data_IF_469021604968
#
_entry.id   IF_469021604968
#
_cell.length_a   1.000
_cell.length_b   1.000
_cell.length_c   1.000
_cell.angle_alpha   90.00
_cell.angle_beta   90.00
_cell.angle_gamma   90.00
#
_symmetry.space_group_name_H-M   'P 1'
#
loop_
_entity.id
_entity.type
_entity.pdbx_description
1 polymer ?
#
# COMPACT_ATOMS: atom_id res chain seq x y z
N UNK A 1 -3.94 -22.39 19.94
CA UNK A 1 -3.31 -22.19 18.92
C UNK A 1 -4.25 -21.05 17.92
N UNK A 2 -4.00 -20.10 17.45
CA UNK A 2 -4.21 -19.35 16.24
C UNK A 2 -3.33 -20.29 15.47
N UNK A 3 -4.81 -20.33 14.37
CA UNK A 3 -4.46 -21.15 13.17
C UNK A 3 -5.02 -20.34 11.79
N UNK A 4 -4.22 -19.60 11.10
CA UNK A 4 -4.07 -18.85 10.22
C UNK A 4 -4.71 -19.19 8.95
N UNK A 5 -5.99 -20.05 8.63
CA UNK A 5 -6.32 -20.70 7.40
C UNK A 5 -7.64 -19.78 7.27
N UNK A 6 -7.95 -19.80 5.98
CA UNK A 6 -8.99 -19.46 5.16
C UNK A 6 -10.09 -20.18 5.37
N UNK A 7 -11.25 -18.77 5.92
CA UNK A 7 -12.74 -19.47 6.48
C UNK A 7 -12.67 -19.39 8.41
N UNK A 8 -11.38 -19.23 8.81
CA UNK A 8 -11.36 -18.96 10.13
C UNK A 8 -11.29 -17.88 10.43
N UNK A 9 -11.63 -17.55 11.84
CA UNK A 9 -11.83 -16.18 12.50
C UNK A 9 -10.33 -15.90 13.08
N UNK A 10 -9.85 -14.21 12.45
CA UNK A 10 -8.73 -13.72 13.03
C UNK A 10 -9.56 -12.63 14.46
N UNK A 11 -9.28 -13.13 15.63
CA UNK A 11 -10.15 -11.63 16.04
C UNK A 11 -11.94 -11.37 16.00
N UNK A 12 -12.11 -12.48 15.71
CA UNK A 12 -13.50 -12.14 15.54
C UNK A 12 -13.82 -11.87 13.86
N UNK A 13 -12.99 -12.09 13.11
CA UNK A 13 -13.06 -11.71 12.17
C UNK A 13 -13.03 -12.48 10.63
N UNK A 14 -13.65 -13.01 10.00
CA UNK A 14 -13.33 -14.13 9.10
C UNK A 14 -12.07 -14.28 7.98
N UNK A 15 -11.67 -14.71 8.13
CA UNK A 15 -10.27 -14.87 7.18
C UNK A 15 -10.51 -14.89 5.84
N UNK A 16 -10.57 -13.80 4.71
CA UNK A 16 -11.02 -14.38 3.40
C UNK A 16 -9.56 -14.95 2.15
N UNK A 17 -8.48 -14.21 2.66
CA UNK A 17 -7.30 -14.64 2.01
C UNK A 17 -5.82 -14.53 3.03
N UNK A 18 -5.20 -15.25 2.43
CA UNK A 18 -3.43 -15.26 3.37
C UNK A 18 -2.38 -15.70 2.36
N UNK A 19 -1.46 -14.55 2.53
CA UNK A 19 -0.20 -14.74 1.88
C UNK A 19 0.67 -14.99 3.00
N UNK A 20 1.48 -15.73 3.01
CA UNK A 20 2.77 -16.40 3.69
C UNK A 20 4.22 -15.67 2.86
N UNK A 21 4.68 -14.52 3.84
CA UNK A 21 5.80 -14.14 3.07
C UNK A 21 7.21 -14.49 3.42
N UNK A 22 8.16 -14.60 2.77
CA UNK A 22 9.47 -15.66 3.04
C UNK A 22 10.28 -14.91 4.56
N UNK A 23 9.92 -13.90 4.84
CA UNK A 23 10.58 -13.49 6.02
C UNK A 23 9.82 -14.30 7.31
N UNK A 24 8.66 -15.00 6.79
CA UNK A 24 8.05 -15.85 8.08
C UNK A 24 6.46 -14.62 8.66
N UNK A 25 6.46 -13.52 8.23
CA UNK A 25 5.26 -13.04 8.07
C UNK A 25 3.89 -13.08 7.41
N UNK A 26 2.85 -12.79 8.16
CA UNK A 26 1.47 -13.11 6.89
C UNK A 26 0.75 -12.66 7.17
N UNK A 27 0.10 -11.53 5.57
CA UNK A 27 -0.38 -11.10 5.44
C UNK A 27 -1.91 -11.84 5.29
N UNK A 28 -2.96 -11.33 6.01
CA UNK A 28 -4.23 -11.84 5.67
C UNK A 28 -5.12 -10.50 5.52
N UNK A 29 -6.48 -10.87 5.00
CA UNK A 29 -7.73 -10.12 4.47
C UNK A 29 -8.63 -10.78 5.51
N UNK A 30 -9.06 -9.77 6.06
CA UNK A 30 -10.14 -10.08 7.26
C UNK A 30 -11.66 -9.72 6.29
N UNK A 31 -12.73 -9.87 6.74
CA UNK A 31 -13.76 -9.15 6.30
C UNK A 31 -14.03 -7.67 6.87
N UNK A 32 -15.03 -6.95 6.60
CA UNK A 32 -14.51 -5.75 6.66
C UNK A 32 -16.46 -4.81 6.51
N UNK A 33 -16.96 -4.19 7.17
CA UNK A 33 -18.12 -3.90 7.45
C UNK A 33 -18.88 -2.74 6.56
N UNK A 34 -17.72 -2.15 5.64
CA UNK A 34 -18.53 -1.19 4.56
C UNK A 34 -19.61 -1.71 3.68
N UNK A 35 -19.14 -2.77 2.68
CA UNK A 35 -19.53 -3.76 1.85
C UNK A 35 -19.58 -5.04 2.10
N UNK A 36 -20.29 -5.88 1.55
CA UNK A 36 -20.29 -7.42 1.57
C UNK A 36 -19.10 -7.40 0.46
N UNK A 37 -17.89 -6.71 -0.20
CA UNK A 37 -16.51 -6.70 -0.74
C UNK A 37 -15.60 -6.32 0.14
N UNK A 38 -16.12 -5.51 1.38
CA UNK A 38 -15.16 -4.96 1.88
C UNK A 38 -14.37 -5.36 2.74
N UNK A 39 -12.48 -5.66 2.69
CA UNK A 39 -11.99 -6.12 3.37
C UNK A 39 -10.93 -5.04 4.38
N UNK A 40 -10.43 -5.78 5.48
CA UNK A 40 -9.50 -5.25 5.89
C UNK A 40 -7.96 -6.23 6.03
N UNK A 41 -6.78 -5.37 5.63
CA UNK A 41 -5.30 -5.91 5.63
C UNK A 41 -4.64 -6.11 6.93
N UNK A 42 -4.41 -6.69 7.16
CA UNK A 42 -3.44 -7.11 8.61
C UNK A 42 -2.07 -7.55 8.30
N UNK A 43 -0.91 -7.29 8.80
CA UNK A 43 0.25 -7.88 8.62
C UNK A 43 0.55 -8.61 10.40
N UNK A 44 0.56 -9.82 9.97
CA UNK A 44 1.28 -10.74 11.50
C UNK A 44 2.44 -10.94 11.55
N UNK A 45 3.25 -9.99 12.64
CA UNK A 45 4.45 -10.33 12.57
C UNK A 45 4.99 -11.20 13.63
N UNK A 46 4.49 -11.75 14.13
CA UNK A 46 4.44 -12.92 15.66
C UNK A 46 3.20 -13.71 15.75
N UNK A 47 3.27 -14.76 15.78
CA UNK A 47 1.88 -15.70 16.67
C UNK A 47 2.32 -15.93 17.98
N UNK A 48 3.00 -15.87 18.32
CA UNK A 48 3.57 -15.74 20.13
C UNK A 48 4.55 -14.78 20.47
N UNK A 49 4.46 -13.80 21.35
CA UNK A 49 3.06 -13.64 21.69
C UNK A 49 2.25 -12.74 20.20
N UNK A 50 1.25 -12.69 20.34
CA UNK A 50 0.38 -12.14 18.81
C UNK A 50 0.67 -11.02 18.98
N UNK A 51 1.14 -10.60 17.62
CA UNK A 51 1.18 -9.06 17.09
C UNK A 51 1.30 -8.67 15.36
N UNK A 52 0.40 -7.70 15.35
CA UNK A 52 -0.04 -7.42 14.61
C UNK A 52 -0.39 -6.32 13.90
N UNK A 53 -0.28 -5.82 12.84
CA UNK A 53 -0.52 -4.30 12.53
C UNK A 53 -1.42 -3.82 11.42
N UNK A 54 -2.03 -3.29 11.02
CA UNK A 54 -2.97 -2.78 10.02
C UNK A 54 -2.02 -1.69 9.19
N UNK A 55 -1.30 -2.31 8.19
CA UNK A 55 -0.69 -1.66 7.23
C UNK A 55 -1.70 -0.36 6.36
N UNK A 56 -0.76 0.59 6.30
CA UNK A 56 -1.79 1.84 5.44
C UNK A 56 -0.33 2.67 4.94
N UNK A 57 -1.00 3.57 3.72
CA UNK A 57 -0.38 3.87 2.62
C UNK A 57 0.27 4.68 3.64
N UNK A 58 0.60 5.35 4.88
CA UNK A 58 1.45 6.08 5.22
C UNK A 58 2.68 5.62 5.48
N UNK A 59 2.92 4.23 6.21
CA UNK A 59 3.75 3.58 6.37
C UNK A 59 4.86 3.42 5.24
N UNK A 60 4.00 3.28 3.90
CA UNK A 60 4.51 2.83 3.03
C UNK A 60 5.30 3.81 2.22
N UNK A 61 4.57 4.98 2.06
CA UNK A 61 4.76 6.65 2.02
C UNK A 61 6.09 6.62 2.42
N UNK A 62 6.25 7.02 3.67
CA UNK A 62 7.72 7.05 4.48
C UNK A 62 8.72 6.16 4.39
N UNK A 63 8.75 4.92 4.49
CA UNK A 63 9.41 4.11 4.11
C UNK A 63 10.23 4.25 2.57
N UNK A 64 9.46 4.37 1.88
CA UNK A 64 9.90 5.13 0.44
C UNK A 64 10.75 6.14 0.34
N UNK A 65 10.49 7.24 1.29
CA UNK A 65 10.97 8.59 1.06
C UNK A 65 12.45 7.99 1.67
N UNK A 66 12.48 7.13 2.62
CA UNK A 66 13.47 7.15 3.54
C UNK A 66 14.37 6.47 2.46
N UNK A 67 14.20 5.36 1.57
CA UNK A 67 14.52 4.87 0.18
C UNK A 67 15.26 5.57 -0.80
N UNK A 68 14.80 6.73 -0.82
CA UNK A 68 14.94 7.94 -1.89
C UNK A 68 15.93 8.37 -1.33
N UNK A 69 15.98 8.47 0.01
CA UNK A 69 17.53 9.21 0.74
C UNK A 69 18.46 8.28 0.67
N UNK A 70 18.40 6.87 0.57
CA UNK A 70 19.10 6.30 1.00
C UNK A 70 20.00 5.78 -0.32
N UNK A 71 19.36 5.47 -1.61
CA UNK A 71 19.66 5.44 -3.21
C UNK A 71 18.32 5.84 -3.69
N UNK A 72 18.43 7.04 -4.43
CA UNK A 72 17.36 7.10 -5.49
C UNK A 72 17.31 6.21 -6.23
N UNK A 73 17.81 5.77 -7.23
CA UNK A 73 18.24 5.06 -8.63
C UNK A 73 17.44 3.95 -7.92
N UNK A 74 17.91 2.82 -6.69
CA UNK A 74 17.16 1.80 -6.38
C UNK A 74 15.90 1.91 -5.81
N UNK A 75 15.66 3.24 -4.78
CA UNK A 75 14.17 3.56 -4.62
C UNK A 75 13.27 3.87 -5.95
N UNK A 76 13.57 4.27 -6.88
CA UNK A 76 12.79 4.23 -8.18
C UNK A 76 12.49 3.04 -9.00
N UNK A 77 13.06 1.86 -8.61
CA UNK A 77 12.69 0.57 -8.67
C UNK A 77 11.76 -0.19 -7.79
N UNK A 78 11.81 0.16 -6.85
CA UNK A 78 10.64 0.07 -5.91
C UNK A 78 9.84 0.70 -6.03
N UNK A 79 9.71 2.46 -6.89
CA UNK A 79 7.85 2.59 -7.36
C UNK A 79 7.89 2.10 -8.65
N UNK A 80 8.69 1.66 -9.31
CA UNK A 80 8.31 1.40 -10.60
C UNK A 80 7.53 -0.11 -10.29
N UNK A 81 7.72 -0.88 -9.34
CA UNK A 81 7.16 -2.00 -8.80
C UNK A 81 5.93 -1.91 -8.38
N UNK A 82 5.89 -0.88 -7.83
CA UNK A 82 4.57 -0.58 -6.87
C UNK A 82 3.42 0.01 -8.00
N UNK A 83 4.19 0.02 -9.31
CA UNK A 83 3.23 0.70 -10.24
C UNK A 83 2.45 -0.17 -11.54
N UNK A 84 4.30 -1.11 -11.17
CA UNK A 84 3.95 -2.48 -12.27
C UNK A 84 2.76 -3.23 -11.78
N UNK A 85 3.22 -3.43 -10.55
CA UNK A 85 1.66 -4.34 -9.48
C UNK A 85 0.03 -3.71 -9.29
N UNK A 86 0.51 -2.15 -9.11
CA UNK A 86 -0.89 -1.41 -9.62
C UNK A 86 -1.77 -1.51 -10.42
N UNK A 87 -0.65 -1.64 -11.96
CA UNK A 87 -1.30 -1.42 -13.48
C UNK A 87 -2.03 -3.25 -13.68
N UNK A 88 -1.80 -3.90 -12.67
CA UNK A 88 -2.19 -5.59 -12.82
C UNK A 88 -1.13 -6.52 -12.88
N UNK A 89 -0.08 -6.33 -13.16
CA UNK A 89 0.97 -7.34 -12.71
C UNK A 89 1.09 -8.10 -11.43
N UNK A 90 1.26 -9.59 -11.80
CA UNK A 90 1.49 -10.00 -10.76
C UNK A 90 2.40 -9.68 -9.69
N UNK A 91 2.22 -9.92 -8.56
CA UNK A 91 3.71 -9.51 -7.53
C UNK A 91 5.00 -10.63 -8.01
N UNK A 92 4.32 -11.83 -7.81
CA UNK A 92 5.49 -12.75 -8.24
C UNK A 92 6.78 -12.39 -9.55
N UNK A 93 5.73 -11.72 -10.25
CA UNK A 93 6.48 -11.22 -11.68
C UNK A 93 7.41 -9.80 -11.40
N UNK A 94 7.07 -9.40 -11.10
CA UNK A 94 7.75 -7.86 -10.05
C UNK A 94 9.16 -7.93 -9.46
N UNK A 95 8.66 -8.79 -8.27
CA UNK A 95 9.54 -9.46 -7.81
C UNK A 95 10.80 -10.06 -8.47
N UNK A 96 9.95 -10.96 -9.46
CA UNK A 96 11.58 -11.79 -10.49
C UNK A 96 12.36 -10.38 -11.01
N UNK A 97 11.99 -9.35 -11.38
CA UNK A 97 11.56 -8.49 -12.34
C UNK A 97 12.79 -7.26 -11.51
N UNK A 98 12.55 -6.84 -10.27
CA UNK A 98 13.09 -5.90 -9.59
C UNK A 98 14.07 -6.47 -8.19
N UNK A 99 13.24 -7.83 -8.00
CA UNK A 99 14.31 -7.81 -6.28
C UNK A 99 15.94 -8.06 -6.48
N UNK A 100 16.23 -8.20 -7.17
CA UNK A 100 18.09 -8.13 -7.13
C UNK A 100 18.31 -7.09 -7.50
N UNK A 101 17.62 -5.95 -7.72
CA UNK A 101 18.25 -4.68 -8.34
C UNK A 101 17.63 -3.77 -6.86
N UNK A 102 16.74 -4.00 -6.04
CA UNK A 102 16.44 -3.20 -4.77
C UNK A 102 17.11 -3.56 -3.60
N UNK A 103 17.85 -4.68 -3.62
CA UNK A 103 18.40 -5.69 -2.22
C UNK A 103 19.67 -4.64 -1.84
N UNK A 104 19.49 -4.27 -0.09
CA UNK A 104 20.31 -3.92 0.82
C UNK A 104 19.61 -2.52 0.82
N UNK A 105 18.45 -2.31 -0.03
CA UNK A 105 17.56 -0.93 0.40
C UNK A 105 17.06 -1.03 2.34
N UNK A 106 17.26 0.21 3.03
CA UNK A 106 16.77 -0.08 4.37
C UNK A 106 15.46 -0.05 4.96
N UNK A 107 14.72 -0.34 5.72
CA UNK A 107 13.19 -0.54 6.07
C UNK A 107 12.26 -1.99 5.28
N UNK A 108 11.38 -1.98 4.84
CA UNK A 108 10.50 -2.84 4.65
C UNK A 108 10.99 -3.56 3.22
N UNK A 109 11.05 -4.89 3.16
CA UNK A 109 11.63 -5.77 1.94
C UNK A 109 10.23 -5.32 1.18
N UNK A 110 10.52 -5.63 -0.54
CA UNK A 110 9.82 -5.36 -1.43
C UNK A 110 8.49 -6.08 -1.36
N UNK A 111 9.03 -7.42 -1.06
CA UNK A 111 7.81 -8.62 -1.48
C UNK A 111 6.70 -8.11 -0.44
N UNK A 112 7.11 -7.45 1.06
CA UNK A 112 6.18 -6.66 1.93
C UNK A 112 5.23 -5.95 1.35
N UNK A 113 6.20 -5.14 0.87
CA UNK A 113 5.45 -3.60 0.17
C UNK A 113 4.27 -4.12 -0.98
N UNK A 114 4.69 -4.82 -2.02
CA UNK A 114 4.16 -5.20 -3.10
C UNK A 114 2.82 -5.84 -2.77
N UNK A 115 2.74 -7.13 -2.20
CA UNK A 115 1.82 -8.07 -1.25
C UNK A 115 0.66 -6.90 -0.37
N UNK A 116 1.16 -5.98 0.45
CA UNK A 116 0.50 -4.96 1.46
C UNK A 116 -0.12 -4.31 0.89
N UNK A 117 0.68 -3.24 -0.82
CA UNK A 117 -0.34 -2.45 -1.23
C UNK A 117 -1.23 -2.70 -2.17
N UNK A 118 -0.79 -4.23 -2.90
CA UNK A 118 -1.62 -4.44 -3.64
C UNK A 118 -3.10 -4.74 -2.77
N UNK A 119 -2.93 -5.57 -1.77
CA UNK A 119 -4.39 -5.56 -1.13
C UNK A 119 -5.04 -4.09 -0.45
N UNK A 120 -3.88 -3.11 -0.32
CA UNK A 120 -4.62 -2.09 -0.01
C UNK A 120 -4.88 -0.79 -0.93
N UNK A 121 -4.75 -1.15 -1.98
CA UNK A 121 -5.56 -0.46 -3.36
C UNK A 121 -6.35 -0.78 -3.66
N UNK A 122 -6.60 -2.29 -3.92
CA UNK A 122 -7.97 -3.48 -4.33
C UNK A 122 -8.96 -2.57 -3.13
N UNK A 123 -8.14 -2.76 -1.97
CA UNK A 123 -9.29 -2.19 -1.29
C UNK A 123 -10.24 -0.92 -1.00
N UNK A 124 -9.14 0.11 -1.75
CA UNK A 124 -9.51 1.66 -1.96
C UNK A 124 -10.15 1.65 -2.89
N UNK A 125 -10.02 0.55 -3.79
CA UNK A 125 -10.80 0.65 -5.35
C UNK A 125 -12.51 -0.06 -5.38
N UNK A 126 -12.57 -0.66 -4.39
CA UNK A 126 -13.94 -1.61 -4.40
C UNK A 126 -14.70 -0.33 -3.27
N UNK A 127 -14.32 0.50 -2.64
CA UNK A 127 -14.64 1.22 -1.51
C UNK A 127 -14.97 2.95 -2.31
N UNK A 128 -14.79 2.80 -3.75
CA UNK A 128 -14.50 3.78 -4.48
C UNK A 128 -16.01 4.26 -5.02
N UNK A 129 -16.88 5.59 -4.39
CA UNK A 129 -17.83 6.01 -4.78
C UNK A 129 -17.97 6.94 -5.71
N UNK A 130 -16.58 7.65 -5.72
CA UNK A 130 -16.32 9.03 -7.40
C UNK A 130 -15.57 9.55 -6.50
N UNK A 131 -14.93 11.17 -6.60
CA UNK A 131 -14.35 12.16 -6.33
C UNK A 131 -14.63 13.42 -7.18
N UNK A 132 -14.72 14.41 -6.85
CA UNK A 132 -14.57 16.04 -7.49
C UNK A 132 -13.92 15.81 -8.50
N UNK A 133 -14.29 16.45 -9.91
CA UNK A 133 -13.81 16.49 -11.26
C UNK A 133 -12.24 17.17 -11.05
N UNK A 134 -12.63 18.07 -10.56
CA UNK A 134 -11.22 19.09 -10.04
C UNK A 134 -9.79 18.64 -9.61
N UNK A 135 -10.25 17.37 -8.27
CA UNK A 135 -9.76 16.22 -7.90
C UNK A 135 -8.98 15.55 -8.67
N UNK A 136 -9.86 15.17 -9.35
CA UNK A 136 -9.69 13.78 -10.46
C UNK A 136 -8.49 14.18 -11.90
N UNK A 137 -9.10 15.66 -12.00
CA UNK A 137 -7.23 16.19 -12.95
C UNK A 137 -6.24 16.36 -12.36
N UNK A 138 -6.47 16.53 -11.01
CA UNK A 138 -5.37 16.93 -10.45
C UNK A 138 -4.20 15.83 -10.32
N UNK A 139 -4.63 14.79 -10.06
CA UNK A 139 -4.04 13.15 -9.72
C UNK A 139 -3.79 12.85 -11.09
N UNK A 140 -4.58 13.12 -11.74
CA UNK A 140 -3.94 12.89 -13.65
C UNK A 140 -3.21 13.54 -13.74
N UNK A 141 -2.49 14.73 -13.16
CA UNK A 141 -1.59 15.18 -13.76
C UNK A 141 -0.56 15.40 -12.95
N UNK A 142 -0.36 14.82 -11.97
CA UNK A 142 0.45 14.24 -11.16
C UNK A 142 1.07 13.19 -11.43
N UNK A 143 0.41 12.04 -11.86
CA UNK A 143 0.45 10.67 -12.67
C UNK A 143 1.29 11.09 -13.48
N UNK A 144 0.90 11.47 -14.51
CA UNK A 144 1.39 11.99 -16.04
C UNK A 144 2.85 12.53 -15.89
N UNK A 145 2.83 13.60 -15.42
CA UNK A 145 4.36 13.63 -14.92
C UNK A 145 5.64 13.00 -14.60
N UNK A 146 4.52 11.54 -14.04
CA UNK A 146 5.83 10.47 -13.69
C UNK A 146 5.47 9.32 -15.70
N UNK A 147 4.73 9.74 -16.39
CA UNK A 147 4.40 8.72 -17.43
C UNK A 147 3.62 7.87 -17.12
N UNK A 148 3.00 8.05 -16.02
CA UNK A 148 1.82 7.25 -15.22
C UNK A 148 -0.11 7.44 -16.39
N UNK A 149 -0.48 6.45 -16.26
CA UNK A 149 -1.56 7.02 -16.85
C UNK A 149 -2.50 5.32 -15.98
N UNK A 150 -3.89 5.88 -15.17
CA UNK A 150 -4.55 5.41 -14.65
C UNK A 150 -5.21 4.03 -15.03
N UNK A 151 -4.69 2.70 -14.72
CA UNK A 151 -5.29 1.74 -15.23
C UNK A 151 -6.99 1.68 -15.10
N UNK A 152 -7.85 0.95 -16.13
CA UNK A 152 -9.91 1.05 -15.95
C UNK A 152 -10.23 0.25 -14.48
N UNK A 153 -10.80 0.99 -13.79
CA UNK A 153 -11.32 0.48 -12.43
C UNK A 153 -10.31 0.71 -11.83
N UNK A 154 -9.17 1.58 -11.33
CA UNK A 154 -8.54 2.27 -10.51
C UNK A 154 -8.17 3.63 -10.15
N UNK A 155 -9.57 3.96 -10.22
CA UNK A 155 -9.25 5.58 -9.78
C UNK A 155 -9.25 5.87 -8.42
N UNK A 156 -10.00 4.62 -7.54
CA UNK A 156 -9.86 4.92 -6.30
C UNK A 156 -8.51 4.97 -5.94
N UNK A 157 -7.64 3.78 -5.91
CA UNK A 157 -6.17 3.95 -5.58
C UNK A 157 -5.08 4.83 -6.12
N UNK A 158 -5.47 5.61 -7.02
CA UNK A 158 -5.41 6.40 -7.92
C UNK A 158 -4.44 7.45 -6.73
N UNK A 159 -5.12 7.85 -5.72
CA UNK A 159 -4.76 8.71 -4.60
C UNK A 159 -3.60 8.82 -3.74
N UNK A 160 -3.43 7.34 -3.42
CA UNK A 160 -2.39 6.79 -3.39
C UNK A 160 -0.90 6.46 -3.89
N UNK A 161 -1.82 6.04 -5.25
CA UNK A 161 0.05 6.13 -6.16
C UNK A 161 0.50 7.59 -6.45
N UNK A 162 -0.59 8.62 -6.18
CA UNK A 162 0.24 10.06 -6.48
C UNK A 162 0.51 10.64 -5.15
N UNK A 163 0.35 10.19 -4.02
CA UNK A 163 1.07 10.55 -3.24
C UNK A 163 3.01 9.52 -3.40
N UNK A 164 3.04 8.26 -3.90
CA UNK A 164 4.56 8.15 -4.17
C UNK A 164 5.00 8.83 -5.27
N UNK A 165 4.37 9.24 -6.57
CA UNK A 165 4.86 10.19 -7.31
C UNK A 165 5.47 11.47 -7.31
N UNK A 166 4.74 11.93 -5.88
CA UNK A 166 4.96 13.61 -5.26
C UNK A 166 6.12 12.96 -4.73
N UNK A 167 6.64 11.98 -4.14
CA UNK A 167 7.98 11.74 -3.06
C UNK A 167 8.96 11.39 -4.19
N UNK A 168 8.35 10.21 -5.37
CA UNK A 168 9.62 10.22 -6.09
C UNK A 168 9.97 11.67 -6.86
N UNK A 169 9.33 12.64 -7.03
CA UNK A 169 9.26 14.14 -7.47
C UNK A 169 10.09 14.70 -6.66
N UNK A 170 10.41 14.51 -5.33
CA UNK A 170 11.40 15.21 -4.30
C UNK A 170 10.42 15.73 -3.29
N UNK A 171 9.37 15.16 -2.97
CA UNK A 171 8.29 16.20 -1.67
C UNK A 171 8.09 15.87 -0.71
N UNK A 172 8.41 15.79 0.77
CA UNK A 172 8.64 15.54 1.16
C UNK A 172 7.19 14.81 2.18
N UNK A 173 7.06 13.43 2.60
CA UNK A 173 6.01 12.80 3.04
C UNK A 173 4.72 13.61 3.36
N UNK A 174 5.21 14.17 4.61
CA UNK A 174 4.16 15.42 5.68
C UNK A 174 3.94 15.86 4.35
N UNK A 175 4.35 16.61 3.62
CA UNK A 175 3.67 17.78 2.35
C UNK A 175 2.75 16.93 1.35
N UNK A 176 3.49 16.02 1.28
CA UNK A 176 2.69 15.25 0.43
C UNK A 176 1.09 14.56 0.86
N UNK A 177 1.25 14.15 2.04
CA UNK A 177 0.22 13.64 2.72
C UNK A 177 -0.80 14.75 3.10
N UNK A 178 -0.56 16.11 3.72
CA UNK A 178 -0.78 17.30 3.43
C UNK A 178 -2.13 17.57 2.17
N UNK A 179 -1.18 17.52 0.90
CA UNK A 179 -1.81 17.53 -0.40
C UNK A 179 -2.49 16.73 -0.80
N UNK A 180 -2.34 15.38 -0.26
CA UNK A 180 -3.47 14.16 -0.54
C UNK A 180 -4.88 14.07 0.67
N UNK A 181 -4.68 15.40 1.44
CA UNK A 181 -5.79 15.37 2.67
C UNK A 181 -6.00 13.84 3.02
N UNK A 182 -5.03 13.31 3.25
CA UNK A 182 -4.95 12.20 4.24
C UNK A 182 -4.60 12.46 5.74
N UNK A 183 -5.53 12.99 6.89
CA UNK A 183 -5.80 13.48 8.35
C UNK A 183 -3.99 13.06 8.62
N UNK A 184 -3.16 14.30 8.63
CA UNK A 184 -2.11 14.74 9.58
C UNK A 184 -2.26 15.80 10.43
N UNK A 185 -3.57 15.95 11.05
CA UNK A 185 -4.00 16.61 12.26
C UNK A 185 -4.27 15.91 13.18
N UNK A 186 -3.72 16.07 14.27
CA UNK A 186 -4.08 15.20 15.68
C UNK A 186 -5.50 15.25 15.90
N UNK A 187 -6.73 14.07 15.69
CA UNK A 187 -8.05 14.39 16.27
C UNK A 187 -7.35 14.76 17.71
N UNK A 188 -7.86 16.16 18.06
CA UNK A 188 -8.26 16.80 19.55
C UNK A 188 -9.24 15.80 20.07
N UNK A 189 -9.12 15.02 20.91
CA UNK A 189 -9.77 14.29 21.92
C UNK A 189 -10.23 15.38 22.60
N UNK A 190 -11.64 16.00 22.60
CA UNK A 190 -12.32 16.48 23.35
C UNK A 190 -12.73 15.55 24.92
N UNK A 191 -11.53 15.87 25.96
CA UNK A 191 -11.70 15.67 27.11
C UNK A 191 -13.26 15.83 27.57
#
# INVERSE_FOLDING_TARGET
>A
MIQLEVGKKFRGKEIKDIVKLSNGWYLIKTENSKSGQDFKVKTIFSLKPLRSLTPKHAHFAIDFYGKMCANKEKAMKVFNAIVDVWSGESVEKALKKYGSEVKGLPGYDLEYILYALKWILEQEDINFTGRPQKRQQQLEETLRKQGIITPEGRKGSELAISLFCEIASGTHPVEAFIKANLDVIPIKRRK
#
